data_IF_400748585464
#
_entry.id   IF_400748585464
#
_cell.length_a   1.000
_cell.length_b   1.000
_cell.length_c   1.000
_cell.angle_alpha   90.00
_cell.angle_beta   90.00
_cell.angle_gamma   90.00
#
_symmetry.space_group_name_H-M   'P 1'
#
loop_
_entity.id
_entity.type
_entity.pdbx_description
1 polymer ?
#
# COMPACT_ATOMS: atom_id res chain seq x y z
N UNK A 1 -16.57 8.13 29.94
CA UNK A 1 -15.19 7.64 29.69
C UNK A 1 -14.68 8.84 28.63
N UNK A 2 -13.53 9.73 28.96
CA UNK A 2 -13.48 10.49 27.96
C UNK A 2 -12.31 9.91 27.36
N UNK A 3 -12.48 10.82 25.98
CA UNK A 3 -10.97 10.65 25.12
C UNK A 3 -9.88 11.25 25.31
N UNK A 4 -8.87 10.36 26.08
CA UNK A 4 -7.67 10.84 25.50
C UNK A 4 -6.78 11.42 24.60
N UNK A 5 -6.92 11.13 23.69
CA UNK A 5 -6.15 10.60 22.26
C UNK A 5 -7.24 10.85 21.34
N UNK A 6 -7.73 12.30 21.02
CA UNK A 6 -8.75 12.32 19.76
C UNK A 6 -7.99 11.36 18.16
N UNK A 7 -6.84 11.99 17.99
CA UNK A 7 -6.27 11.23 16.99
C UNK A 7 -6.08 9.88 16.99
N UNK A 8 -6.01 9.31 18.07
CA UNK A 8 -5.49 7.60 18.61
C UNK A 8 -7.27 7.43 18.16
N UNK A 9 -7.84 7.97 18.67
CA UNK A 9 -9.41 7.33 18.88
C UNK A 9 -9.63 7.20 17.26
N UNK A 10 -9.82 8.32 17.03
CA UNK A 10 -10.44 8.65 14.88
C UNK A 10 -9.39 7.20 14.40
N UNK A 11 -8.34 7.48 14.50
CA UNK A 11 -7.34 6.63 13.69
C UNK A 11 -7.32 4.90 14.26
N UNK A 12 -8.09 4.49 15.04
CA UNK A 12 -8.10 3.43 15.61
C UNK A 12 -9.61 3.12 15.34
N UNK A 13 -10.87 4.15 15.09
CA UNK A 13 -12.07 4.10 14.47
C UNK A 13 -12.06 3.41 13.44
N UNK A 14 -11.17 4.19 12.31
CA UNK A 14 -10.62 4.18 11.12
C UNK A 14 -9.88 2.95 10.73
N UNK A 15 -9.06 2.41 11.12
CA UNK A 15 -8.64 1.18 11.04
C UNK A 15 -9.42 -0.04 11.71
N UNK A 16 -10.20 -0.27 12.26
CA UNK A 16 -10.78 -1.11 13.04
C UNK A 16 -12.21 -1.03 11.97
N UNK A 17 -12.86 -0.05 11.33
CA UNK A 17 -14.16 -0.14 10.17
C UNK A 17 -13.65 -0.48 8.90
N UNK A 18 -12.71 -0.05 8.41
CA UNK A 18 -12.07 -0.45 7.17
C UNK A 18 -11.29 -1.76 7.29
N UNK A 19 -10.77 -2.10 8.14
CA UNK A 19 -10.26 -3.41 8.41
C UNK A 19 -10.91 -4.28 8.57
N UNK A 20 -12.64 -3.89 9.03
CA UNK A 20 -13.38 -4.44 9.35
C UNK A 20 -14.44 -5.21 7.84
N UNK A 21 -14.43 -3.83 6.97
CA UNK A 21 -14.92 -3.68 5.86
C UNK A 21 -14.32 -4.80 5.07
N UNK A 22 -13.09 -4.95 4.89
CA UNK A 22 -12.26 -5.97 3.92
C UNK A 22 -12.12 -7.32 4.59
N UNK A 23 -11.98 -7.38 5.80
CA UNK A 23 -12.73 -9.09 6.81
C UNK A 23 -13.99 -9.39 6.18
N UNK A 24 -14.83 -8.69 6.02
CA UNK A 24 -16.23 -8.87 6.02
C UNK A 24 -16.23 -9.29 3.87
N UNK A 25 -16.24 -8.08 3.54
CA UNK A 25 -16.01 -8.70 2.22
C UNK A 25 -15.42 -9.43 1.17
N UNK A 26 -14.11 -9.67 2.37
CA UNK A 26 -13.01 -11.28 1.41
C UNK A 26 -14.02 -12.38 2.11
N UNK A 27 -14.98 -12.31 2.80
CA UNK A 27 -15.72 -13.91 2.89
C UNK A 27 -16.69 -14.29 2.04
N UNK A 28 -16.71 -13.41 0.98
CA UNK A 28 -17.78 -13.20 -0.39
C UNK A 28 -16.64 -13.91 -1.66
N UNK A 29 -15.17 -13.73 -1.09
CA UNK A 29 -14.21 -14.34 -1.82
C UNK A 29 -13.87 -15.70 -1.82
N UNK A 30 -13.30 -16.61 -2.53
CA UNK A 30 -12.43 -17.93 -2.06
C UNK A 30 -11.21 -17.40 -1.79
N UNK A 31 -11.29 -17.62 -0.58
CA UNK A 31 -10.06 -17.87 0.48
C UNK A 31 -9.35 -18.72 0.13
N UNK A 32 -9.13 -19.94 -0.23
CA UNK A 32 -8.23 -20.90 -0.72
C UNK A 32 -8.01 -21.51 0.67
N UNK A 33 -6.43 -21.77 1.19
CA UNK A 33 -5.45 -22.76 1.90
C UNK A 33 -4.66 -21.78 1.89
N UNK A 34 -3.67 -22.14 3.20
CA UNK A 34 -2.20 -21.24 3.29
C UNK A 34 -1.37 -21.66 1.91
N UNK A 35 -1.29 -22.82 1.75
CA UNK A 35 -0.67 -23.08 0.44
C UNK A 35 -0.70 -22.90 -0.57
N UNK A 36 -2.54 -22.47 -1.11
CA UNK A 36 -3.15 -22.06 -2.08
C UNK A 36 -4.02 -20.85 -1.65
N UNK A 37 -3.74 -19.89 -1.84
CA UNK A 37 -4.13 -18.75 -1.63
C UNK A 37 -5.15 -18.31 -2.56
N UNK A 38 -5.91 -18.18 -2.31
CA UNK A 38 -7.69 -17.91 -2.97
C UNK A 38 -7.84 -16.42 -2.88
N UNK A 39 -8.21 -15.31 -3.73
CA UNK A 39 -8.44 -13.55 -3.59
C UNK A 39 -8.88 -13.54 -2.76
N UNK A 40 -9.44 -14.24 -1.72
CA UNK A 40 -9.76 -13.68 -0.26
C UNK A 40 -8.98 -13.94 0.52
N UNK A 41 -7.98 -14.73 0.73
CA UNK A 41 -6.81 -14.89 1.69
C UNK A 41 -6.47 -13.50 1.97
N UNK A 42 -5.76 -12.68 1.17
CA UNK A 42 -4.84 -11.68 1.97
C UNK A 42 -5.51 -10.45 2.46
N UNK A 43 -6.83 -10.16 1.81
CA UNK A 43 -7.54 -9.08 1.94
C UNK A 43 -8.48 -9.56 3.59
N UNK A 44 -8.79 -10.86 3.74
CA UNK A 44 -9.28 -11.77 5.14
C UNK A 44 -8.35 -11.28 6.18
N UNK A 45 -6.81 -11.61 5.90
CA UNK A 45 -5.95 -11.67 6.89
C UNK A 45 -5.28 -10.45 7.45
N UNK A 46 -4.93 -9.72 6.65
CA UNK A 46 -4.90 -8.25 6.51
C UNK A 46 -5.90 -7.27 6.78
N UNK A 47 -7.11 -7.59 6.56
CA UNK A 47 -8.26 -6.82 7.35
C UNK A 47 -8.62 -7.44 8.80
N UNK A 48 -8.51 -8.49 9.23
CA UNK A 48 -8.85 -8.91 10.55
C UNK A 48 -7.24 -8.37 11.47
N UNK A 49 -6.02 -8.26 10.83
CA UNK A 49 -4.80 -7.64 11.68
C UNK A 49 -4.99 -6.01 11.93
N UNK A 50 -5.31 -5.47 10.63
CA UNK A 50 -6.17 -4.18 10.47
C UNK A 50 -6.95 -3.77 12.11
N UNK A 51 -8.28 -4.45 12.29
CA UNK A 51 -9.26 -4.74 13.19
C UNK A 51 -8.78 -4.68 14.30
N UNK A 52 -8.06 -5.44 14.66
CA UNK A 52 -7.54 -5.71 15.91
C UNK A 52 -6.41 -4.64 16.42
N UNK A 53 -5.83 -4.48 15.60
CA UNK A 53 -4.81 -3.28 15.78
C UNK A 53 -5.28 -2.03 16.19
N UNK A 54 -6.33 -1.10 15.15
CA UNK A 54 -7.26 -0.90 15.45
C UNK A 54 -7.76 -0.12 16.69
N UNK A 55 -8.68 -1.74 16.85
CA UNK A 55 -9.49 -1.69 18.47
C UNK A 55 -8.13 -1.82 19.40
N UNK A 56 -6.80 -2.31 19.62
CA UNK A 56 -6.00 -1.65 20.48
C UNK A 56 -5.54 -0.46 20.42
N UNK A 57 -5.80 0.18 19.28
CA UNK A 57 -5.23 1.74 19.40
C UNK A 57 -6.30 2.76 19.48
N UNK A 58 -7.56 2.02 19.86
CA UNK A 58 -8.94 2.71 20.16
C UNK A 58 -8.69 2.59 21.56
N UNK A 59 -8.87 1.65 22.09
CA UNK A 59 -8.63 1.53 23.76
C UNK A 59 -7.35 1.98 24.46
N UNK A 60 -5.99 2.00 23.58
CA UNK A 60 -5.09 3.02 24.02
C UNK A 60 -5.67 4.60 24.48
N UNK A 61 -6.34 4.83 23.96
CA UNK A 61 -6.69 6.28 23.68
C UNK A 61 -7.86 6.52 24.82
N UNK A 62 -8.15 5.79 25.23
CA UNK A 62 -9.22 5.75 26.06
C UNK A 62 -8.89 5.22 27.55
N UNK A 63 -7.48 4.80 27.95
CA UNK A 63 -6.85 4.46 28.75
C UNK A 63 -5.80 5.19 29.19
N UNK A 64 -4.96 5.77 28.28
CA UNK A 64 -3.39 6.45 28.09
C UNK A 64 -4.18 7.30 28.38
N UNK A 65 -3.04 7.91 29.55
CA UNK A 65 -3.80 9.95 29.48
C UNK A 65 -2.46 10.55 28.51
N UNK A 66 -3.05 11.52 27.87
CA UNK A 66 -2.00 12.43 27.13
C UNK A 66 -2.22 13.63 27.48
N UNK A 67 -1.14 14.29 27.07
CA UNK A 67 -0.87 15.76 27.65
C UNK A 67 -1.66 16.75 27.45
N UNK A 68 -2.65 16.81 26.45
CA UNK A 68 -2.97 17.64 25.53
C UNK A 68 -4.36 17.09 24.60
N UNK A 69 -4.56 15.86 24.83
CA UNK A 69 -6.08 15.24 24.07
C UNK A 69 -5.63 15.32 22.59
N UNK A 70 -4.19 14.82 22.17
CA UNK A 70 -4.24 14.94 20.34
C UNK A 70 -4.58 15.13 19.50
N UNK A 71 -5.29 16.44 19.17
CA UNK A 71 -6.58 17.06 17.93
C UNK A 71 -6.22 16.74 16.59
N UNK A 72 -6.67 16.34 16.27
CA UNK A 72 -6.82 15.80 14.91
C UNK A 72 -6.27 17.18 14.04
N UNK A 73 -5.13 16.62 13.43
CA UNK A 73 -4.78 17.08 12.40
C UNK A 73 -4.93 18.01 11.00
N UNK A 74 -4.68 19.43 10.30
CA UNK A 74 -4.99 19.15 9.08
C UNK A 74 -5.05 17.92 8.28
N UNK A 75 -5.55 17.67 7.02
CA UNK A 75 -5.76 16.80 6.29
C UNK A 75 -4.45 16.54 5.43
N UNK A 76 -3.88 16.17 5.23
CA UNK A 76 -2.93 15.96 4.59
C UNK A 76 -3.26 15.54 2.84
N UNK A 77 -3.35 16.28 2.24
CA UNK A 77 -4.06 16.22 0.67
C UNK A 77 -2.92 15.73 -0.12
N UNK A 78 -1.66 16.45 0.12
CA UNK A 78 -0.08 15.61 -0.80
C UNK A 78 -0.02 14.89 -0.42
N UNK A 79 0.63 14.43 0.58
CA UNK A 79 0.60 12.90 0.63
C UNK A 79 -0.26 11.73 0.10
N UNK A 80 -1.67 11.94 0.39
CA UNK A 80 -2.62 11.48 -0.46
C UNK A 80 -2.78 11.37 -1.58
N UNK A 81 -2.62 12.42 -2.39
CA UNK A 81 -2.42 12.06 -3.93
C UNK A 81 -1.35 11.70 -4.60
N UNK A 82 0.07 11.92 -3.87
CA UNK A 82 1.10 11.25 -4.58
C UNK A 82 1.16 9.87 -4.05
N UNK A 83 0.47 9.32 -3.42
CA UNK A 83 0.34 8.12 -2.78
C UNK A 83 -0.39 7.22 -3.69
N UNK A 84 -1.76 7.63 -3.74
CA UNK A 84 -2.47 7.34 -4.63
C UNK A 84 -2.23 7.12 -6.14
N UNK A 85 -1.50 8.42 -6.49
CA UNK A 85 -1.61 8.84 -7.94
C UNK A 85 -0.49 7.84 -8.28
N UNK A 86 0.30 7.60 -7.43
CA UNK A 86 1.75 6.49 -7.69
C UNK A 86 1.09 4.60 -7.63
N UNK A 87 0.64 4.67 -7.13
CA UNK A 87 -0.58 2.92 -6.69
C UNK A 87 -0.56 3.24 -8.29
N UNK A 88 -1.81 4.35 -9.15
CA UNK A 88 -2.54 4.29 -10.21
C UNK A 88 -1.47 4.03 -11.45
N UNK A 89 -0.21 5.16 -10.87
CA UNK A 89 0.56 5.22 -12.16
C UNK A 89 1.47 3.32 -12.35
N UNK A 90 2.10 2.80 -10.64
CA UNK A 90 2.44 1.48 -11.07
C UNK A 90 1.79 0.81 -11.81
N UNK A 91 0.25 0.76 -11.50
CA UNK A 91 -0.79 -0.56 -12.27
C UNK A 91 -1.02 -0.42 -13.68
N UNK A 92 -1.03 1.36 -14.17
CA UNK A 92 -0.84 1.61 -15.14
C UNK A 92 0.39 0.98 -16.12
N UNK A 93 1.46 1.52 -15.52
CA UNK A 93 2.91 1.19 -16.02
C UNK A 93 2.74 -0.17 -16.21
N UNK A 94 2.90 -1.15 -15.36
CA UNK A 94 3.17 -2.53 -14.86
C UNK A 94 1.87 -3.17 -16.24
N UNK A 95 0.58 -3.23 -16.20
CA UNK A 95 -0.26 -3.70 -16.92
C UNK A 95 -0.82 -3.06 -18.59
N UNK A 96 -0.04 -2.47 -18.51
CA UNK A 96 -0.52 -1.14 -19.68
C UNK A 96 -1.71 -0.77 -19.16
N UNK A 97 -2.06 0.14 -20.52
CA UNK A 97 -4.09 1.23 -20.42
C UNK A 97 -4.02 0.33 -21.87
N UNK A 98 -5.23 -0.61 -22.12
CA UNK A 98 -5.87 -0.44 -23.83
C UNK A 98 -6.26 0.75 -24.00
N UNK A 99 -7.34 1.09 -23.24
CA UNK A 99 -8.35 1.87 -23.28
C UNK A 99 -7.23 3.57 -24.18
N UNK A 100 -6.17 3.91 -23.97
CA UNK A 100 -5.49 4.32 -24.45
C UNK A 100 -4.24 4.35 -25.28
N UNK A 101 -4.14 2.62 -25.70
CA UNK A 101 -3.48 2.62 -26.24
C UNK A 101 -1.68 2.20 -25.42
N UNK A 102 -1.79 3.00 -24.17
CA UNK A 102 -0.50 2.71 -23.51
C UNK A 102 -0.03 1.42 -23.50
N UNK A 103 1.33 0.94 -23.93
CA UNK A 103 1.90 -1.03 -23.76
C UNK A 103 2.07 -0.64 -22.08
N UNK A 104 2.33 -2.32 -22.09
CA UNK A 104 3.26 -2.89 -20.68
C UNK A 104 4.84 -2.12 -20.43
N UNK A 105 4.87 -0.87 -19.69
CA UNK A 105 6.47 -0.76 -19.88
C UNK A 105 7.10 -1.68 -18.56
N UNK A 106 6.34 -2.56 -17.91
CA UNK A 106 7.33 -3.49 -17.36
C UNK A 106 7.31 -3.32 -15.87
N UNK A 107 7.76 -3.89 -15.14
CA UNK A 107 8.00 -4.10 -13.69
C UNK A 107 9.11 -3.36 -13.00
N UNK A 108 10.14 -2.86 -14.08
CA UNK A 108 11.18 -1.60 -13.40
C UNK A 108 10.87 -0.73 -13.63
N UNK A 109 10.40 -0.06 -14.71
CA UNK A 109 9.62 1.05 -14.82
C UNK A 109 8.67 1.14 -13.87
N UNK A 110 7.99 0.44 -13.97
CA UNK A 110 6.51 0.65 -12.75
C UNK A 110 7.49 1.08 -11.81
N UNK A 111 8.01 0.11 -11.30
CA UNK A 111 8.64 -0.06 -9.57
C UNK A 111 9.71 1.46 -9.58
N UNK A 112 10.46 2.23 -10.54
CA UNK A 112 10.64 3.45 -10.81
C UNK A 112 9.56 4.74 -10.52
N UNK A 113 8.76 4.53 -11.32
CA UNK A 113 7.59 5.47 -11.05
C UNK A 113 6.93 5.75 -9.99
N UNK A 114 6.95 4.36 -9.57
CA UNK A 114 5.98 4.23 -8.27
C UNK A 114 7.06 4.77 -6.68
N UNK A 115 7.66 4.11 -6.55
CA UNK A 115 8.41 4.96 -5.72
C UNK A 115 9.14 6.29 -6.05
N UNK A 116 9.24 6.82 -7.10
CA UNK A 116 9.65 8.95 -7.54
C UNK A 116 8.19 8.93 -7.20
N UNK A 117 7.04 8.97 -7.51
CA UNK A 117 6.19 9.48 -7.16
C UNK A 117 5.65 9.62 -5.35
N UNK A 118 5.59 8.52 -5.06
CA UNK A 118 5.39 8.39 -3.80
C UNK A 118 6.85 9.14 -2.76
N UNK A 119 7.56 8.86 -3.23
CA UNK A 119 8.84 10.08 -2.70
C UNK A 119 8.25 11.24 -2.15
N UNK A 120 7.71 11.71 -3.49
CA UNK A 120 7.45 13.78 -3.57
C UNK A 120 6.20 14.49 -2.14
N UNK A 121 5.74 12.07 -1.98
CA UNK A 121 4.93 12.74 -0.73
C UNK A 121 5.54 13.24 0.37
N UNK A 122 6.54 12.48 0.50
CA UNK A 122 7.81 13.52 1.89
C UNK A 122 7.72 14.77 2.02
N UNK A 123 8.10 14.97 3.22
CA UNK A 123 8.81 16.64 3.28
C UNK A 123 10.43 16.98 3.13
N UNK A 124 11.33 15.43 2.90
CA UNK A 124 12.78 15.24 2.67
C UNK A 124 12.74 15.07 1.51
N UNK A 125 13.06 14.95 -0.01
CA UNK A 125 12.98 14.44 -1.30
C UNK A 125 14.28 14.82 -1.88
N UNK A 126 14.88 13.81 -1.56
CA UNK A 126 16.61 13.57 -2.36
C UNK A 126 16.60 12.74 -3.64
N UNK A 127 16.58 13.51 -4.67
CA UNK A 127 16.42 12.31 -5.66
C UNK A 127 17.20 10.99 -5.78
N UNK A 128 18.97 11.60 -5.61
CA UNK A 128 19.82 10.35 -5.31
C UNK A 128 19.77 9.44 -4.05
N UNK A 129 18.74 9.62 -3.39
CA UNK A 129 18.28 8.53 -2.04
C UNK A 129 17.35 7.68 -2.71
N UNK A 130 16.11 8.39 -3.21
CA UNK A 130 15.37 7.87 -4.17
C UNK A 130 15.64 6.66 -5.10
N UNK A 131 16.59 7.33 -6.24
CA UNK A 131 17.07 6.55 -7.43
C UNK A 131 17.88 5.27 -6.57
N UNK A 132 18.32 5.48 -5.74
CA UNK A 132 19.00 4.58 -5.10
C UNK A 132 18.17 3.58 -4.60
N UNK A 133 17.23 3.65 -3.75
CA UNK A 133 15.89 2.73 -3.63
C UNK A 133 15.55 2.10 -4.23
N UNK A 134 15.12 2.81 -5.37
CA UNK A 134 14.24 2.57 -6.97
C UNK A 134 15.43 1.29 -7.34
N UNK A 135 16.61 1.38 -7.47
CA UNK A 135 17.26 0.56 -7.69
C UNK A 135 17.41 -0.71 -6.68
N UNK A 136 17.12 -0.61 -5.77
CA UNK A 136 17.38 -1.66 -4.81
C UNK A 136 16.13 -2.50 -4.83
N UNK A 137 14.72 -2.18 -4.96
CA UNK A 137 13.69 -2.28 -4.85
C UNK A 137 13.55 -2.92 -6.39
N UNK A 138 13.65 -2.54 -7.33
CA UNK A 138 13.67 -3.23 -8.23
C UNK A 138 14.47 -4.63 -8.48
N UNK A 139 16.00 -4.04 -8.58
CA UNK A 139 16.79 -5.42 -8.54
C UNK A 139 15.86 -6.98 -7.70
N UNK A 140 15.98 -6.10 -5.95
CA UNK A 140 15.47 -6.97 -4.99
C UNK A 140 14.00 -7.77 -5.64
N UNK A 141 13.09 -7.13 -6.66
CA UNK A 141 11.94 -7.70 -7.24
C UNK A 141 12.12 -8.29 -8.30
N UNK A 142 12.90 -7.84 -8.84
CA UNK A 142 14.07 -8.73 -9.93
C UNK A 142 14.05 -10.41 -9.74
N UNK A 143 15.30 -10.29 -8.79
CA UNK A 143 16.13 -11.55 -7.80
C UNK A 143 14.21 -12.65 -7.45
N UNK A 144 13.25 -11.71 -6.76
CA UNK A 144 12.41 -12.16 -6.04
C UNK A 144 11.60 -13.22 -6.69
N UNK A 145 11.09 -12.58 -8.21
CA UNK A 145 9.66 -12.84 -8.83
C UNK A 145 10.22 -13.68 -10.27
N UNK A 146 11.87 -13.30 -10.61
CA UNK A 146 12.19 -13.76 -11.75
C UNK A 146 12.98 -15.05 -11.95
N UNK A 147 14.22 -14.48 -10.73
CA UNK A 147 14.92 -15.56 -10.64
C UNK A 147 14.50 -16.50 -9.56
N UNK A 148 13.89 -16.41 -8.39
CA UNK A 148 13.85 -17.25 -7.70
C UNK A 148 12.21 -17.85 -8.00
N UNK A 149 11.21 -17.19 -7.95
CA UNK A 149 10.14 -17.68 -8.11
C UNK A 149 9.88 -18.28 -9.57
N UNK A 150 10.30 -17.24 -10.82
CA UNK A 150 10.32 -17.92 -11.97
C UNK A 150 8.97 -17.35 -12.70
N UNK A 151 8.22 -16.57 -11.67
CA UNK A 151 6.94 -15.74 -12.51
C UNK A 151 7.64 -15.13 -14.02
N UNK A 152 6.46 -15.40 -14.70
CA UNK A 152 6.67 -14.84 -16.28
C UNK A 152 5.33 -13.04 -15.84
N UNK A 153 6.77 -12.48 -15.23
CA UNK A 153 5.74 -10.84 -15.48
C UNK A 153 6.95 -10.18 -16.50
N UNK A 154 6.38 -9.31 -17.12
CA UNK A 154 6.49 -8.22 -18.32
C UNK A 154 7.74 -7.18 -17.25
N UNK A 155 8.88 -7.70 -17.37
CA UNK A 155 10.17 -7.12 -16.77
C UNK A 155 10.61 -5.65 -17.05
N UNK A 156 10.62 -5.62 -18.94
CA UNK A 156 11.29 -4.86 -19.85
C UNK A 156 9.41 -3.61 -20.65
N UNK A 157 9.67 -2.87 -21.12
CA UNK A 157 8.77 -2.72 -21.88
C UNK A 157 8.76 -3.47 -23.37
N UNK A 158 6.99 -3.84 -23.56
CA UNK A 158 6.60 -4.63 -24.38
C UNK A 158 7.10 -4.06 -26.07
N UNK A 159 7.97 -3.37 -26.50
CA UNK A 159 8.53 -2.40 -27.33
C UNK A 159 9.93 -2.68 -27.37
N UNK A 160 10.91 -3.00 -26.61
CA UNK A 160 12.04 -3.58 -26.37
C UNK A 160 12.08 -4.98 -26.04
N UNK A 161 11.14 -6.07 -25.61
CA UNK A 161 11.66 -7.32 -25.50
C UNK A 161 10.64 -8.21 -26.46
N UNK A 162 10.44 -7.39 -27.69
CA UNK A 162 10.20 -8.42 -28.81
C UNK A 162 10.30 -9.81 -29.38
#
# INVERSE_FOLDING_TARGET
MRIKSQADFFSGVMFTSVGGAFAIGATTYTIGDGARMGPGYFPLMLGILLSILGAIIMFQALVVETTDGDPIGKWAWKPLAFVLGANLAFGVLLGGLPSIGLPAMGMIIAIYALTIISSMAGEHFKLRDVLILSTILAAGSYVAFIWALKLQIQVWPTFISG
#
